data_IF_092008083756
#
_entry.id   IF_092008083756
#
_cell.length_a   1.000
_cell.length_b   1.000
_cell.length_c   1.000
_cell.angle_alpha   90.00
_cell.angle_beta   90.00
_cell.angle_gamma   90.00
#
_symmetry.space_group_name_H-M   'P 1'
#
loop_
_entity.id
_entity.type
_entity.pdbx_description
1 polymer ?
#
# COMPACT_ATOMS: atom_id res chain seq x y z
N UNK A 1 -5.10 -2.03 19.38
CA UNK A 1 -4.98 -1.31 18.35
C UNK A 1 -5.55 -0.16 18.31
N UNK A 2 -6.82 -0.30 18.79
CA UNK A 2 -8.18 1.06 19.42
C UNK A 2 -7.69 1.72 20.28
N UNK A 3 -6.49 1.36 21.05
CA UNK A 3 -5.92 2.35 22.32
C UNK A 3 -4.92 4.18 22.09
N UNK A 4 -5.24 4.76 22.74
CA UNK A 4 -4.60 5.68 23.16
C UNK A 4 -2.79 5.71 23.18
N UNK A 5 -2.84 4.28 24.17
CA UNK A 5 -1.69 4.66 24.65
C UNK A 5 -0.76 4.01 23.51
N UNK A 6 0.12 4.96 23.15
CA UNK A 6 1.30 4.33 21.86
C UNK A 6 1.99 3.32 21.33
N UNK A 7 2.26 2.80 22.81
CA UNK A 7 2.86 1.60 22.57
C UNK A 7 2.26 0.28 23.15
N UNK A 8 1.10 0.37 22.97
CA UNK A 8 0.46 -1.00 23.00
C UNK A 8 -0.48 -0.54 21.86
N UNK A 9 -0.56 0.46 21.35
CA UNK A 9 -0.77 0.76 20.15
C UNK A 9 0.22 -0.08 18.93
N UNK A 10 0.89 0.40 18.73
CA UNK A 10 2.48 0.09 18.43
C UNK A 10 2.90 -1.69 18.22
N UNK A 11 2.98 -2.38 19.23
CA UNK A 11 2.80 -3.50 19.73
C UNK A 11 1.50 -4.57 18.78
N UNK A 12 0.51 -3.97 19.42
CA UNK A 12 -0.84 -4.28 18.74
C UNK A 12 -0.44 -4.14 17.05
N UNK A 13 -0.01 -3.65 16.53
CA UNK A 13 0.03 -3.22 15.18
C UNK A 13 1.26 -4.30 14.72
N UNK A 14 2.21 -4.34 15.40
CA UNK A 14 3.26 -4.84 15.01
C UNK A 14 2.55 -6.72 14.95
N UNK A 15 1.98 -7.07 15.93
CA UNK A 15 1.97 -8.07 16.15
C UNK A 15 0.48 -8.15 15.15
N UNK A 16 -0.25 -7.52 14.70
CA UNK A 16 -1.48 -7.97 13.58
C UNK A 16 -1.04 -8.21 12.02
N UNK A 17 0.27 -6.83 11.95
CA UNK A 17 1.02 -7.54 10.56
C UNK A 17 1.95 -9.06 10.68
N UNK A 18 2.77 -9.42 11.75
CA UNK A 18 2.26 -10.94 11.58
C UNK A 18 1.27 -11.70 11.61
N UNK A 19 0.37 -11.35 12.35
CA UNK A 19 -0.70 -12.65 12.14
C UNK A 19 -1.39 -12.80 10.66
N UNK A 20 -1.61 -11.29 10.12
CA UNK A 20 -2.18 -11.50 8.73
C UNK A 20 -1.57 -12.36 7.39
N UNK A 21 -0.28 -12.93 7.94
CA UNK A 21 0.16 -14.24 7.41
C UNK A 21 -0.46 -15.35 7.43
N UNK A 22 -1.70 -15.56 8.08
CA UNK A 22 -2.11 -16.41 8.50
C UNK A 22 -3.86 -16.26 7.41
N UNK A 23 -4.37 -17.32 6.95
CA UNK A 23 -5.48 -17.12 6.30
C UNK A 23 -6.79 -16.73 7.04
N UNK A 24 -7.05 -17.46 8.22
CA UNK A 24 -8.03 -16.76 9.20
C UNK A 24 -8.09 -15.91 9.60
N UNK A 25 -6.81 -15.53 9.49
CA UNK A 25 -6.73 -13.43 10.19
C UNK A 25 -7.38 -12.59 8.85
N UNK A 26 -6.80 -13.41 7.72
CA UNK A 26 -7.19 -12.36 6.42
C UNK A 26 -8.61 -12.23 5.93
N UNK A 27 -9.13 -13.49 6.40
CA UNK A 27 -10.61 -13.47 6.01
C UNK A 27 -11.53 -12.42 7.15
N UNK A 28 -11.13 -12.49 8.02
CA UNK A 28 -11.52 -11.68 9.09
C UNK A 28 -11.74 -9.72 8.58
N UNK A 29 -10.70 -9.72 7.80
CA UNK A 29 -10.87 -8.38 6.86
C UNK A 29 -11.52 -8.17 5.89
N UNK A 30 -11.93 -9.37 4.96
CA UNK A 30 -13.04 -9.54 3.77
C UNK A 30 -14.41 -9.30 4.26
N UNK A 31 -14.55 -9.51 6.18
CA UNK A 31 -15.81 -9.69 7.03
C UNK A 31 -16.41 -7.85 6.69
N UNK A 32 -17.64 -7.81 6.21
CA UNK A 32 -18.48 -6.59 5.97
C UNK A 32 -19.14 -6.34 7.30
N UNK A 33 -19.01 -5.18 7.85
CA UNK A 33 -19.59 -4.40 9.21
C UNK A 33 -18.92 -4.46 10.18
N UNK A 34 -17.83 -4.27 9.80
CA UNK A 34 -16.25 -3.81 10.78
C UNK A 34 -15.60 -2.89 10.77
N UNK A 35 -15.40 -1.97 11.21
CA UNK A 35 -13.87 -1.26 10.89
C UNK A 35 -12.17 -1.96 10.56
N UNK A 36 -11.92 -2.99 11.11
CA UNK A 36 -10.70 -3.23 10.82
C UNK A 36 -10.08 -3.11 9.83
N UNK A 37 -10.42 -3.23 8.87
CA UNK A 37 -9.76 -3.03 7.28
C UNK A 37 -9.47 -0.92 7.71
N UNK A 38 -10.34 -0.47 8.09
CA UNK A 38 -10.46 0.95 7.98
C UNK A 38 -9.62 1.57 8.67
N UNK A 39 -9.13 0.67 10.38
CA UNK A 39 -8.22 0.99 10.95
C UNK A 39 -6.89 0.92 10.54
N UNK A 40 -6.53 -0.56 9.56
CA UNK A 40 -5.37 -0.31 9.42
C UNK A 40 -4.85 0.33 8.30
N UNK A 41 -6.01 0.81 7.36
CA UNK A 41 -5.64 1.84 6.41
C UNK A 41 -5.45 3.35 6.89
N UNK A 42 -6.05 3.75 7.72
CA UNK A 42 -5.95 4.77 8.56
C UNK A 42 -4.66 4.79 9.41
N UNK A 43 -4.29 3.81 10.03
CA UNK A 43 -2.62 3.76 11.03
C UNK A 43 -1.79 3.73 9.83
N UNK A 44 -2.27 3.47 8.22
CA UNK A 44 -1.12 4.03 7.29
C UNK A 44 -0.70 5.56 7.40
N UNK A 45 -1.89 6.54 7.76
CA UNK A 45 -1.70 7.69 8.01
C UNK A 45 -0.96 8.69 9.17
N UNK A 46 -0.92 7.57 10.40
CA UNK A 46 -0.38 8.20 11.46
C UNK A 46 1.50 8.95 11.35
N UNK A 47 1.91 9.45 12.57
CA UNK A 47 3.28 10.71 12.11
C UNK A 47 4.17 9.46 12.79
N UNK A 48 3.70 8.33 13.46
CA UNK A 48 5.17 7.59 14.03
C UNK A 48 5.45 6.38 13.08
N UNK A 49 6.26 6.67 12.47
CA UNK A 49 7.15 5.32 11.85
C UNK A 49 7.12 4.14 11.43
N UNK A 50 7.20 3.40 12.88
CA UNK A 50 6.77 2.60 13.20
C UNK A 50 5.94 1.86 13.11
N UNK A 51 4.58 2.25 14.08
CA UNK A 51 2.95 2.25 13.57
C UNK A 51 3.03 2.08 12.16
N UNK A 52 3.35 3.04 11.44
CA UNK A 52 2.85 3.44 10.23
C UNK A 52 3.75 1.98 8.90
N UNK A 53 4.93 2.31 9.37
CA UNK A 53 5.53 0.52 9.30
C UNK A 53 5.02 -0.47 8.99
N UNK A 54 4.56 -0.66 10.29
CA UNK A 54 3.79 -1.98 10.59
C UNK A 54 2.33 -2.07 9.62
N UNK A 55 1.41 -1.01 9.70
CA UNK A 55 0.30 -1.05 9.06
C UNK A 55 0.48 -1.33 7.70
N UNK A 56 1.30 -0.74 7.04
CA UNK A 56 1.70 -0.70 5.58
C UNK A 56 2.07 -1.94 5.07
N UNK A 57 3.11 -2.40 6.45
CA UNK A 57 3.37 -4.09 5.70
C UNK A 57 2.52 -5.10 6.02
N UNK A 58 1.30 -5.10 7.17
CA UNK A 58 0.45 -5.73 7.02
C UNK A 58 -0.64 -5.69 5.77
N UNK A 59 -0.86 -4.52 5.53
CA UNK A 59 -1.80 -3.50 4.45
C UNK A 59 -1.04 -4.57 2.99
N UNK A 60 0.38 -4.58 2.85
CA UNK A 60 0.99 -5.06 1.47
C UNK A 60 0.84 -6.31 1.78
N UNK A 61 0.63 -7.55 2.90
CA UNK A 61 0.41 -8.79 2.80
C UNK A 61 -0.77 -9.26 2.78
N UNK A 62 -1.60 -8.34 3.05
CA UNK A 62 -3.17 -8.75 2.76
C UNK A 62 -3.80 -8.28 1.42
N UNK A 63 -3.00 -7.34 0.91
CA UNK A 63 -2.94 -7.08 -0.24
C UNK A 63 -2.63 -7.94 -1.71
N UNK A 64 -1.65 -8.41 -1.14
CA UNK A 64 -1.01 -9.64 -1.90
C UNK A 64 -1.66 -10.93 -1.49
N UNK A 65 -2.34 -11.10 -0.77
CA UNK A 65 -2.88 -12.39 -0.30
C UNK A 65 -4.51 -12.69 -0.87
N UNK A 66 -5.11 -11.03 -1.31
CA UNK A 66 -6.27 -11.31 -1.60
C UNK A 66 -6.78 -10.30 -2.41
N UNK A 67 -7.27 -10.48 -3.45
CA UNK A 67 -7.38 -8.76 -4.10
C UNK A 67 -8.68 -8.33 -4.11
N UNK A 68 -9.93 -9.07 -3.53
CA UNK A 68 -11.31 -8.31 -3.22
C UNK A 68 -10.54 -7.16 -2.11
N UNK A 69 -9.55 -7.31 -1.29
CA UNK A 69 -9.04 -6.27 -0.49
C UNK A 69 -8.38 -5.08 -1.29
N UNK A 70 -7.76 -5.17 -2.26
CA UNK A 70 -7.36 -3.90 -3.02
C UNK A 70 -8.65 -2.93 -3.42
N UNK A 71 -9.93 -3.29 -3.55
CA UNK A 71 -11.15 -2.89 -4.20
C UNK A 71 -11.61 -2.25 -2.56
N UNK A 72 -11.53 -3.02 -1.69
CA UNK A 72 -12.09 -2.63 -0.69
C UNK A 72 -11.48 -1.91 0.22
N UNK A 73 -10.27 -1.80 0.20
CA UNK A 73 -9.70 -0.66 0.80
C UNK A 73 -9.97 1.01 0.03
N UNK A 74 -10.56 0.71 -1.12
CA UNK A 74 -11.15 2.21 -1.91
C UNK A 74 -12.72 2.76 -1.10
N UNK A 75 -12.88 1.47 -0.39
CA UNK A 75 -14.55 1.84 0.20
C UNK A 75 -14.80 2.62 1.56
N UNK A 76 -13.68 1.49 2.47
CA UNK A 76 -13.48 2.01 3.73
C UNK A 76 -13.65 3.27 4.23
N UNK A 77 -12.45 3.91 3.53
CA UNK A 77 -12.31 5.59 3.92
C UNK A 77 -12.30 6.43 2.67
N UNK A 78 -12.89 7.72 2.58
CA UNK A 78 -12.75 8.76 1.52
C UNK A 78 -11.22 9.11 0.89
N UNK A 79 -10.11 9.07 2.23
CA UNK A 79 -8.67 9.41 1.96
C UNK A 79 -8.02 8.31 1.73
N UNK A 80 -8.48 6.85 0.87
CA UNK A 80 -7.68 5.69 0.75
C UNK A 80 -6.40 6.65 -0.16
N UNK A 81 -6.92 6.98 -1.48
CA UNK A 81 -5.74 7.57 -2.41
C UNK A 81 -4.69 8.33 -1.76
N UNK A 82 -5.07 9.31 -0.66
CA UNK A 82 -4.14 10.75 -0.45
C UNK A 82 -2.94 9.54 0.71
N UNK A 83 -3.74 8.66 1.66
CA UNK A 83 -2.76 7.79 2.45
C UNK A 83 -1.77 7.12 1.60
N UNK A 84 -2.03 6.40 0.61
CA UNK A 84 -1.23 6.12 -0.26
C UNK A 84 -0.43 6.61 -0.95
N UNK A 85 -0.68 7.62 -1.54
CA UNK A 85 0.35 8.66 -1.81
C UNK A 85 1.35 9.10 -0.81
N UNK A 86 1.02 9.26 0.20
CA UNK A 86 1.40 9.55 1.27
C UNK A 86 2.64 8.76 1.81
N UNK A 87 2.23 7.27 1.70
CA UNK A 87 2.84 5.95 1.85
C UNK A 87 3.79 6.16 0.83
N UNK A 88 3.62 6.50 -0.90
CA UNK A 88 4.53 6.28 -1.61
C UNK A 88 5.80 7.70 -1.87
N UNK A 89 5.91 8.37 -1.11
CA UNK A 89 6.08 9.37 -0.55
C UNK A 89 7.31 10.27 0.18
N UNK A 90 6.93 8.33 1.57
CA UNK A 90 7.77 8.69 2.60
C UNK A 90 9.16 8.76 2.70
N UNK A 91 9.75 9.30 3.43
CA UNK A 91 11.37 9.74 3.66
C UNK A 91 11.94 8.11 4.35
N UNK A 92 11.05 7.34 4.78
CA UNK A 92 11.34 6.62 5.33
C UNK A 92 11.20 5.38 3.89
N UNK A 93 12.87 4.60 3.50
CA UNK A 93 12.91 3.83 2.18
C UNK A 93 12.00 2.69 2.99
N UNK A 94 11.40 1.95 4.07
CA UNK A 94 10.98 0.55 4.28
C UNK A 94 9.63 1.00 4.21
N UNK A 95 9.09 2.09 4.75
CA UNK A 95 7.21 2.99 4.24
C UNK A 95 6.92 2.59 2.75
N UNK A 96 8.20 3.43 2.32
CA UNK A 96 8.28 4.04 0.48
C UNK A 96 7.66 2.71 0.03
N UNK A 97 8.91 1.87 0.05
CA UNK A 97 8.92 0.97 -0.84
C UNK A 97 7.10 -0.55 -0.61
N UNK A 98 6.81 -0.40 1.18
CA UNK A 98 5.86 -1.11 1.34
C UNK A 98 4.46 0.08 0.59
N UNK A 99 4.55 1.18 0.62
CA UNK A 99 3.24 1.93 -0.04
C UNK A 99 3.29 1.41 -1.70
N UNK A 100 4.90 1.25 -2.36
CA UNK A 100 4.73 1.23 -3.95
C UNK A 100 4.39 -0.38 -3.89
N UNK A 101 4.32 -1.65 -3.36
CA UNK A 101 4.17 -3.09 -2.94
C UNK A 101 2.47 -2.95 -2.97
N UNK A 102 1.76 -1.74 -2.26
CA UNK A 102 0.51 -1.77 -2.40
C UNK A 102 -0.20 -1.77 -3.53
N UNK A 103 0.45 -0.14 -3.76
CA UNK A 103 -0.03 0.29 -5.34
C UNK A 103 -0.01 -1.48 -6.40
N UNK A 104 1.50 -1.85 -6.63
CA UNK A 104 1.69 -3.20 -7.32
C UNK A 104 0.20 -3.91 -7.12
N UNK A 105 0.12 -4.14 -6.11
CA UNK A 105 -1.29 -5.20 -5.72
C UNK A 105 -2.42 -5.06 -5.93
N UNK A 106 -2.81 -3.58 -5.99
CA UNK A 106 -3.85 -3.20 -6.67
C UNK A 106 -4.31 -2.90 -8.00
N UNK A 107 -2.98 -2.26 -8.84
CA UNK A 107 -2.66 -2.51 -10.19
C UNK A 107 -3.14 -4.01 -10.83
N UNK A 108 -2.89 -5.02 -10.07
CA UNK A 108 -3.22 -6.69 -10.38
C UNK A 108 -4.23 -7.09 -9.94
N UNK A 109 -5.01 -6.47 -8.93
CA UNK A 109 -6.25 -6.99 -8.88
C UNK A 109 -7.46 -7.02 -9.53
N UNK A 110 -7.46 -5.33 -10.16
CA UNK A 110 -8.56 -4.74 -10.67
C UNK A 110 -9.02 -3.99 -12.12
N UNK A 111 -8.96 -4.44 -12.87
CA UNK A 111 -8.66 -3.08 -14.37
C UNK A 111 -9.07 -1.69 -13.95
N UNK A 112 -10.67 -1.63 -13.84
CA UNK A 112 -10.95 -0.08 -12.93
C UNK A 112 -10.18 0.32 -11.85
N UNK A 113 -9.93 -0.69 -10.55
CA UNK A 113 -8.99 -0.16 -9.58
C UNK A 113 -7.40 0.36 -10.49
N UNK A 114 -7.03 -0.40 -11.42
CA UNK A 114 -5.65 -0.08 -11.94
C UNK A 114 -5.61 1.08 -12.58
N UNK A 115 -6.89 1.43 -13.37
CA UNK A 115 -7.14 2.76 -14.36
C UNK A 115 -7.42 4.04 -13.50
N UNK A 116 -7.82 3.57 -11.62
CA UNK A 116 -8.21 4.58 -11.49
C UNK A 116 -7.26 5.54 -11.04
N UNK A 117 -6.28 4.04 -10.18
CA UNK A 117 -4.54 4.79 -9.83
C UNK A 117 -4.04 5.33 -10.51
N UNK A 118 -3.81 4.76 -12.05
CA UNK A 118 -2.97 5.36 -13.13
C UNK A 118 -3.52 6.96 -13.23
N UNK A 119 -5.03 7.47 -13.48
CA UNK A 119 -5.48 8.54 -13.41
C UNK A 119 -5.10 9.87 -12.53
N UNK A 120 -4.51 9.09 -11.46
CA UNK A 120 -4.25 9.94 -10.36
C UNK A 120 -2.43 10.35 -10.30
N UNK A 121 -2.12 11.02 -9.49
CA UNK A 121 -0.71 11.15 -9.11
C UNK A 121 0.24 10.36 -8.97
N UNK A 122 -0.60 9.30 -8.79
CA UNK A 122 0.37 8.03 -8.35
C UNK A 122 0.97 7.53 -9.86
N UNK A 123 0.66 8.04 -10.87
CA UNK A 123 1.34 7.73 -12.21
C UNK A 123 2.53 8.72 -12.31
N UNK A 124 2.23 9.83 -11.14
CA UNK A 124 3.46 10.81 -11.40
C UNK A 124 4.68 10.02 -10.34
N UNK A 125 3.87 9.63 -9.36
CA UNK A 125 4.99 9.25 -8.29
C UNK A 125 5.85 8.52 -8.81
N UNK A 126 5.24 6.90 -9.43
CA UNK A 126 5.83 5.88 -10.22
C UNK A 126 6.96 6.74 -10.92
N UNK A 127 6.38 7.18 -11.60
CA UNK A 127 7.33 7.90 -12.92
C UNK A 127 9.01 8.50 -12.26
N UNK A 128 8.62 9.18 -11.16
CA UNK A 128 9.17 10.52 -10.59
C UNK A 128 10.52 9.49 -10.13
N UNK A 129 9.81 8.66 -9.46
CA UNK A 129 10.75 7.33 -8.36
C UNK A 129 11.29 6.33 -9.78
N UNK A 130 10.98 5.87 -10.37
CA UNK A 130 11.00 5.27 -11.46
C UNK A 130 12.13 5.46 -12.53
N UNK A 131 12.28 6.47 -12.80
CA UNK A 131 13.30 7.73 -13.56
C UNK A 131 14.36 7.60 -12.55
N UNK A 132 14.44 7.28 -11.47
CA UNK A 132 15.89 7.56 -10.52
C UNK A 132 17.17 6.86 -11.26
N UNK A 133 18.16 6.85 -11.01
CA UNK A 133 19.15 6.62 -11.17
C UNK A 133 19.43 5.02 -10.41
N UNK A 134 20.08 3.98 -10.47
CA UNK A 134 20.30 2.54 -9.51
C UNK A 134 20.92 3.60 -8.34
N UNK A 135 20.48 3.04 -7.28
CA UNK A 135 21.16 3.47 -5.96
C UNK A 135 21.29 2.34 -5.07
N UNK A 136 22.24 1.97 -4.54
CA UNK A 136 22.38 0.66 -3.06
C UNK A 136 21.08 1.32 -2.53
N UNK A 137 20.99 2.15 -1.88
CA UNK A 137 20.22 2.19 -0.50
C UNK A 137 18.29 2.07 -0.93
N UNK A 138 18.29 2.89 -2.59
CA UNK A 138 17.21 3.03 -3.13
C UNK A 138 16.29 1.84 -3.78
N UNK A 139 16.96 0.84 -4.08
CA UNK A 139 17.19 -0.11 -5.73
C UNK A 139 16.15 -0.77 -5.50
N UNK A 140 15.45 -1.23 -3.89
CA UNK A 140 14.09 -1.96 -3.94
C UNK A 140 13.20 -1.28 -4.37
N UNK A 141 13.26 0.62 -4.13
CA UNK A 141 11.92 1.36 -4.43
C UNK A 141 11.86 1.98 -5.79
N UNK A 142 13.19 1.95 -6.32
CA UNK A 142 13.22 1.86 -7.69
C UNK A 142 12.61 1.06 -8.69
N UNK A 143 12.85 -0.24 -8.00
CA UNK A 143 12.77 -1.25 -8.62
C UNK A 143 11.01 -1.62 -8.82
N UNK A 144 10.33 -1.71 -7.91
CA UNK A 144 9.44 -1.76 -7.53
C UNK A 144 8.56 -0.48 -8.35
N UNK A 145 8.91 0.54 -8.18
CA UNK A 145 8.30 1.51 -9.27
C UNK A 145 8.17 1.32 -10.56
N UNK A 146 9.23 1.31 -11.17
CA UNK A 146 9.81 0.64 -12.50
C UNK A 146 8.86 -0.73 -12.96
N UNK A 147 8.47 -1.90 -12.08
CA UNK A 147 7.87 -2.64 -11.88
C UNK A 147 6.07 -2.30 -12.26
N UNK A 148 5.80 -1.50 -11.45
CA UNK A 148 4.26 -1.06 -11.21
C UNK A 148 4.19 0.05 -13.05
N UNK A 149 5.36 0.52 -13.37
CA UNK A 149 5.08 1.23 -14.78
C UNK A 149 4.88 0.55 -15.48
N UNK A 150 5.64 -1.24 -15.85
CA UNK A 150 5.63 -1.96 -16.54
C UNK A 150 4.12 -2.73 -16.39
N UNK A 151 3.95 -3.16 -15.21
CA UNK A 151 2.29 -3.81 -15.34
C UNK A 151 1.34 -2.45 -15.89
N UNK A 152 1.69 -1.19 -15.71
CA UNK A 152 0.50 -0.42 -16.15
C UNK A 152 0.41 -0.15 -18.05
N UNK A 153 2.00 -0.33 -18.15
CA UNK A 153 2.04 -0.69 -19.87
C UNK A 153 1.38 -1.99 -20.08
N UNK A 154 1.77 -2.86 -19.82
CA UNK A 154 1.05 -3.88 -20.09
C UNK A 154 0.03 -4.37 -20.11
N UNK A 155 -1.02 -3.06 -18.97
CA UNK A 155 -2.36 -2.61 -19.26
C UNK A 155 -2.96 -2.35 -20.53
N UNK A 156 -1.81 -1.40 -20.52
CA UNK A 156 -2.27 -0.29 -21.76
C UNK A 156 -2.60 0.92 -21.26
N UNK A 157 -2.78 0.71 -19.99
CA UNK A 157 -2.97 2.28 -19.18
C UNK A 157 -1.75 3.62 -19.52
N UNK A 158 -0.67 3.48 -19.50
CA UNK A 158 0.31 3.93 -19.73
C UNK A 158 1.20 3.84 -21.54
N UNK A 159 1.95 5.14 -22.43
CA UNK A 159 2.64 4.86 -23.27
C UNK A 159 4.13 4.24 -22.88
N UNK A 160 4.51 3.88 -23.58
CA UNK A 160 6.39 3.84 -23.48
C UNK A 160 6.55 5.17 -23.57
N UNK A 161 7.74 5.35 -22.34
CA UNK A 161 8.68 6.94 -22.46
C UNK A 161 9.39 6.85 -23.41
N UNK A 162 9.12 7.52 -24.70
CA UNK A 162 10.19 8.06 -25.81
C UNK A 162 11.37 8.89 -25.59
#
# INVERSE_FOLDING_TARGET
>A
MFEEHDQIRQAATECMCNLVVCKEVQERYLEDGNDKLKLLVLLCSEDDDKLQRAAAGALAMLTAAEKKLCTKITLVTAQWLEILQRLCLHDNMQIQHRGLVIVYNMLKADNELAKKLIESEILEILTVIGKQENHPKRQEVIDVARTCLSVALDLGLIKPFS
#
